data_IF_538008209849
#
_entry.id   IF_538008209849
#
_cell.length_a   1.000
_cell.length_b   1.000
_cell.length_c   1.000
_cell.angle_alpha   90.00
_cell.angle_beta   90.00
_cell.angle_gamma   90.00
#
_symmetry.space_group_name_H-M   'P 1'
#
loop_
_entity.id
_entity.type
_entity.pdbx_description
1 polymer ?
#
# COMPACT_ATOMS: atom_id res chain seq x y z
N UNK A 1 -18.65 16.30 33.18
CA UNK A 1 -17.16 16.41 33.71
C UNK A 1 -16.38 15.77 33.33
N UNK A 2 -16.44 14.76 33.34
CA UNK A 2 -14.95 13.79 33.05
C UNK A 2 -14.45 13.54 31.85
N UNK A 3 -15.17 13.61 30.93
CA UNK A 3 -15.32 14.06 29.44
C UNK A 3 -14.89 15.13 29.03
N UNK A 4 -14.60 15.94 29.64
CA UNK A 4 -14.41 17.78 29.32
C UNK A 4 -12.46 17.75 29.81
N UNK A 5 -12.56 16.73 30.98
CA UNK A 5 -11.26 16.44 31.76
C UNK A 5 -10.00 16.05 30.82
N UNK A 6 -10.59 15.09 29.61
CA UNK A 6 -9.25 14.25 28.73
C UNK A 6 -9.54 15.11 27.25
N UNK A 7 -10.36 15.94 26.93
CA UNK A 7 -10.18 17.04 25.37
C UNK A 7 -8.65 18.07 25.54
N UNK A 8 -8.19 17.50 24.66
CA UNK A 8 -6.80 18.65 24.64
C UNK A 8 -7.53 19.57 23.36
N UNK A 9 -6.59 20.89 23.37
CA UNK A 9 -6.76 21.73 22.39
C UNK A 9 -6.75 21.39 21.25
N UNK A 10 -7.79 21.45 20.06
CA UNK A 10 -7.01 21.21 18.96
C UNK A 10 -6.05 21.82 17.64
N UNK A 11 -5.32 21.45 17.14
CA UNK A 11 -4.21 21.81 16.24
C UNK A 11 -4.72 21.74 14.68
N UNK A 12 -4.82 22.96 14.32
CA UNK A 12 -5.11 23.18 13.23
C UNK A 12 -4.34 23.45 12.08
N UNK A 13 -4.44 22.82 10.64
CA UNK A 13 -3.53 22.53 9.61
C UNK A 13 -4.20 23.39 8.68
N UNK A 14 -4.15 24.68 7.72
CA UNK A 14 -4.33 25.39 6.32
C UNK A 14 -3.89 24.31 5.28
N UNK A 15 -5.12 23.72 4.77
CA UNK A 15 -4.89 22.98 3.44
C UNK A 15 -3.67 22.76 2.52
N UNK A 16 -3.31 24.57 2.16
CA UNK A 16 -2.10 24.66 1.18
C UNK A 16 -0.59 24.32 2.46
N UNK A 17 -0.48 23.65 2.75
CA UNK A 17 0.93 23.63 4.07
C UNK A 17 1.60 22.47 3.27
N UNK A 18 2.70 22.89 2.82
CA UNK A 18 3.58 21.55 2.25
C UNK A 18 3.81 20.51 3.66
N UNK A 19 3.43 19.22 2.57
CA UNK A 19 3.77 18.35 3.81
C UNK A 19 5.14 18.26 4.94
N UNK A 20 6.60 18.78 4.03
CA UNK A 20 7.75 18.90 4.91
C UNK A 20 7.77 19.93 5.65
N UNK A 21 6.74 20.82 5.60
CA UNK A 21 6.96 22.00 6.75
C UNK A 21 5.92 21.51 7.89
N UNK A 22 5.17 20.59 7.54
CA UNK A 22 4.06 20.40 7.95
C UNK A 22 4.26 18.65 9.54
N UNK A 23 5.51 18.34 8.64
CA UNK A 23 6.43 17.46 9.70
C UNK A 23 7.22 18.26 10.24
N UNK A 24 7.54 19.35 10.08
CA UNK A 24 8.49 20.06 11.19
C UNK A 24 7.88 20.65 11.90
N UNK A 25 6.70 20.87 11.79
CA UNK A 25 5.72 21.58 12.75
C UNK A 25 4.66 20.28 13.73
N UNK A 26 5.02 19.39 13.12
CA UNK A 26 4.29 18.04 14.15
C UNK A 26 5.64 18.05 15.16
N UNK A 27 6.89 18.13 14.83
CA UNK A 27 8.05 18.10 15.58
C UNK A 27 8.03 18.93 16.41
N UNK A 28 8.56 19.99 15.91
CA UNK A 28 8.65 21.08 17.03
C UNK A 28 7.47 21.78 17.88
N UNK A 29 6.16 20.89 17.81
CA UNK A 29 5.24 21.88 18.79
C UNK A 29 4.56 20.26 19.39
N UNK A 30 5.51 18.97 19.06
CA UNK A 30 4.60 17.81 19.73
C UNK A 30 3.40 17.06 19.64
N UNK A 31 2.96 17.88 18.34
CA UNK A 31 1.32 17.47 18.14
C UNK A 31 1.93 15.77 16.46
N UNK A 32 0.73 15.24 16.72
CA UNK A 32 1.25 13.83 16.24
C UNK A 32 -0.69 13.84 15.36
N UNK A 33 -1.41 14.73 15.56
CA UNK A 33 -2.79 14.37 14.78
C UNK A 33 -2.97 16.61 14.69
N UNK A 34 -3.60 16.72 13.47
CA UNK A 34 -4.09 17.96 13.14
C UNK A 34 -5.64 18.11 12.46
N UNK A 35 -6.21 19.04 12.23
CA UNK A 35 -7.55 19.22 11.90
C UNK A 35 -7.18 20.02 10.43
N UNK A 36 -7.30 19.56 9.40
CA UNK A 36 -7.13 20.46 7.82
C UNK A 36 -8.53 21.34 7.77
N UNK A 37 -8.31 22.34 7.79
CA UNK A 37 -8.89 23.90 7.50
C UNK A 37 -8.58 24.56 5.96
N UNK A 38 -10.06 24.51 5.51
CA UNK A 38 -9.75 25.97 4.17
C UNK A 38 -9.68 27.02 4.90
N UNK A 39 -9.50 27.96 4.18
CA UNK A 39 -9.49 29.93 4.40
C UNK A 39 -10.35 30.14 4.74
N UNK A 40 -11.57 29.45 4.69
CA UNK A 40 -12.73 29.85 5.66
C UNK A 40 -13.00 29.37 7.02
N UNK A 41 -12.00 28.43 6.87
CA UNK A 41 -11.72 27.83 8.78
C UNK A 41 -12.95 26.54 8.55
N UNK A 42 -13.72 26.16 7.71
CA UNK A 42 -14.14 24.78 7.78
C UNK A 42 -13.24 23.76 7.49
N UNK A 43 -13.65 22.44 8.96
CA UNK A 43 -13.07 21.29 8.77
C UNK A 43 -12.85 20.41 7.57
N UNK A 44 -11.94 19.89 6.89
CA UNK A 44 -11.97 19.50 5.55
C UNK A 44 -11.39 18.09 5.62
N UNK A 45 -10.74 17.89 6.65
CA UNK A 45 -10.24 16.17 6.99
C UNK A 45 -9.15 16.41 8.43
N UNK A 46 -8.66 15.01 8.25
CA UNK A 46 -7.46 15.41 9.36
C UNK A 46 -6.44 14.33 8.98
N UNK A 47 -5.18 14.88 9.40
CA UNK A 47 -4.19 14.79 8.92
C UNK A 47 -2.90 14.14 10.25
N UNK A 48 -2.12 12.86 10.22
CA UNK A 48 -1.73 12.33 11.56
C UNK A 48 0.18 12.38 10.65
N UNK A 49 0.94 12.61 11.94
CA UNK A 49 2.31 12.14 11.62
C UNK A 49 2.79 11.62 10.80
N UNK A 50 2.29 10.22 10.99
CA UNK A 50 2.04 8.80 10.19
C UNK A 50 1.82 8.88 9.15
N UNK A 51 0.83 9.83 8.72
CA UNK A 51 0.27 9.74 7.58
C UNK A 51 1.49 10.34 6.46
N UNK A 52 2.54 11.62 6.85
CA UNK A 52 3.13 12.33 6.30
C UNK A 52 4.43 11.48 6.06
N UNK A 53 4.93 10.37 7.48
CA UNK A 53 5.83 9.18 6.85
C UNK A 53 5.38 8.48 6.24
N UNK A 54 4.38 7.92 6.12
CA UNK A 54 4.31 6.90 4.95
C UNK A 54 4.55 7.35 3.81
N UNK A 55 3.45 9.01 3.36
CA UNK A 55 3.92 9.28 2.07
C UNK A 55 5.57 9.87 1.40
N UNK A 56 6.49 9.96 2.49
CA UNK A 56 7.75 10.33 2.08
C UNK A 56 8.57 8.84 2.52
N UNK A 57 8.27 7.64 2.76
CA UNK A 57 9.13 6.79 3.01
C UNK A 57 8.28 5.05 2.45
N UNK A 58 7.13 5.74 2.17
CA UNK A 58 6.20 4.81 1.59
C UNK A 58 6.20 3.45 3.06
N UNK A 59 5.49 2.72 2.98
CA UNK A 59 4.90 1.82 4.01
C UNK A 59 6.06 1.02 4.86
N UNK A 60 6.37 1.77 5.44
CA UNK A 60 7.46 1.07 6.25
C UNK A 60 7.16 -0.48 7.31
N UNK A 61 7.92 -1.38 7.01
CA UNK A 61 7.40 -2.49 7.25
C UNK A 61 8.09 -3.22 8.81
N UNK A 62 8.61 -1.94 9.28
CA UNK A 62 8.67 -2.42 10.79
C UNK A 62 7.92 -2.31 12.08
N UNK A 63 6.80 -2.16 11.55
CA UNK A 63 5.83 -2.55 12.51
C UNK A 63 5.19 -3.87 12.42
N UNK A 64 5.46 -5.01 13.17
CA UNK A 64 5.16 -6.23 12.64
C UNK A 64 3.60 -5.84 12.88
N UNK A 65 2.56 -6.04 11.92
CA UNK A 65 1.70 -6.37 12.13
C UNK A 65 0.85 -7.82 13.22
N UNK A 66 0.53 -7.27 14.40
CA UNK A 66 0.11 -7.99 15.12
C UNK A 66 -0.83 -8.31 14.62
N UNK A 67 -1.19 -9.53 13.65
CA UNK A 67 -1.87 -10.37 13.17
C UNK A 67 -2.54 -10.76 11.90
N UNK A 68 -2.13 -9.87 11.04
CA UNK A 68 -2.46 -9.90 9.61
C UNK A 68 -1.59 -10.79 8.84
N UNK A 69 -1.97 -11.90 8.39
CA UNK A 69 -0.85 -12.97 7.62
C UNK A 69 -0.64 -11.79 6.31
N UNK A 70 0.33 -11.16 5.80
CA UNK A 70 0.25 -10.35 4.52
C UNK A 70 -0.87 -11.62 3.33
N UNK A 71 -0.09 -12.91 3.47
CA UNK A 71 -0.94 -14.01 2.77
C UNK A 71 -1.76 -14.67 2.81
N UNK A 72 -3.34 -14.58 2.39
CA UNK A 72 -4.42 -15.41 2.86
C UNK A 72 -4.71 -16.53 1.70
N UNK A 73 -4.64 -17.57 2.02
CA UNK A 73 -4.91 -19.01 1.36
C UNK A 73 -6.46 -18.63 1.47
N UNK A 74 -7.21 -18.86 0.59
CA UNK A 74 -9.01 -18.65 0.33
C UNK A 74 -9.33 -20.20 -0.08
N UNK A 75 -10.15 -20.78 0.54
CA UNK A 75 -11.32 -21.65 -0.31
C UNK A 75 -10.78 -22.56 -1.31
N UNK A 76 -10.81 -21.65 -2.22
CA UNK A 76 -10.60 -21.96 -3.82
C UNK A 76 -9.41 -22.44 -3.94
N UNK A 77 -8.16 -22.25 -3.32
CA UNK A 77 -7.35 -22.48 -3.61
C UNK A 77 -6.46 -21.18 -4.13
N UNK A 78 -7.04 -19.85 -4.35
CA UNK A 78 -6.09 -18.67 -4.48
C UNK A 78 -5.81 -18.13 -3.21
N UNK A 79 -4.85 -17.30 -3.27
CA UNK A 79 -4.26 -16.02 -2.75
C UNK A 79 -4.69 -15.01 -2.65
N UNK A 80 -5.21 -14.44 -1.25
CA UNK A 80 -5.51 -12.68 -1.39
C UNK A 80 -4.21 -12.56 -0.67
N UNK A 81 -3.34 -10.91 -1.33
CA UNK A 81 -2.16 -10.94 -0.76
C UNK A 81 -2.36 -9.47 -0.84
N UNK A 82 -1.24 -8.76 0.31
CA UNK A 82 -1.17 -7.79 0.84
C UNK A 82 -0.32 -6.91 -0.25
N UNK A 83 -1.08 -5.71 -0.73
CA UNK A 83 0.63 -4.93 -1.47
C UNK A 83 1.91 -4.45 -1.18
N UNK A 84 1.89 -4.75 0.26
CA UNK A 84 2.68 -4.20 1.06
C UNK A 84 3.73 -5.39 1.61
N UNK A 85 3.49 -6.41 1.08
CA UNK A 85 4.45 -7.70 1.19
C UNK A 85 5.59 -7.56 0.67
N UNK A 86 7.02 -7.95 1.38
CA UNK A 86 8.18 -7.94 0.41
C UNK A 86 8.11 -8.61 -0.83
N UNK A 87 8.79 -8.36 -1.78
CA UNK A 87 8.53 -8.88 -3.41
C UNK A 87 9.53 -10.34 -2.71
N UNK A 88 10.58 -10.18 -1.68
CA UNK A 88 11.35 -11.50 -1.60
C UNK A 88 10.51 -12.44 -0.55
N UNK A 89 9.55 -11.99 0.70
CA UNK A 89 8.41 -13.08 1.31
C UNK A 89 7.70 -13.81 0.15
N UNK A 90 7.26 -12.76 -0.73
CA UNK A 90 6.60 -13.70 -1.71
C UNK A 90 6.47 -14.43 -2.61
N UNK A 91 8.16 -14.12 -3.13
CA UNK A 91 9.07 -15.07 -3.90
C UNK A 91 9.57 -16.49 -2.78
N UNK A 92 9.35 -16.05 -1.51
CA UNK A 92 9.44 -17.94 -1.11
C UNK A 92 8.58 -18.43 -0.46
N UNK A 93 6.92 -18.05 0.03
CA UNK A 93 5.82 -18.33 -0.04
C UNK A 93 5.13 -19.03 -1.44
N UNK A 94 5.36 -18.46 -2.44
CA UNK A 94 4.84 -18.83 -3.48
C UNK A 94 5.59 -19.77 -4.43
N UNK A 95 7.08 -19.63 -4.49
CA UNK A 95 7.93 -20.48 -4.90
C UNK A 95 8.26 -19.71 -6.14
N UNK A 96 8.01 -18.33 -6.17
CA UNK A 96 8.09 -17.31 -7.13
C UNK A 96 9.51 -16.95 -7.25
N UNK A 97 9.88 -16.08 -8.47
CA UNK A 97 11.18 -16.12 -8.92
C UNK A 97 11.17 -14.20 -9.52
N UNK A 98 10.53 -13.43 -8.56
CA UNK A 98 10.43 -11.97 -9.73
C UNK A 98 11.45 -11.17 -8.83
N UNK A 99 12.23 -10.11 -9.50
CA UNK A 99 13.16 -9.50 -9.84
C UNK A 99 12.95 -8.46 -7.95
N UNK A 100 14.32 -8.67 -7.39
CA UNK A 100 14.66 -8.26 -6.41
C UNK A 100 15.65 -6.90 -6.05
N UNK A 101 15.98 -6.76 -7.38
CA UNK A 101 17.01 -5.40 -7.64
C UNK A 101 15.95 -4.46 -8.28
N UNK A 102 15.61 -3.70 -7.52
CA UNK A 102 14.41 -2.76 -7.76
C UNK A 102 13.39 -2.57 -6.21
N UNK A 103 12.12 -2.26 -6.80
CA UNK A 103 11.10 -2.09 -5.60
C UNK A 103 10.90 -3.15 -4.77
N UNK A 104 10.74 -2.98 -3.05
CA UNK A 104 11.15 -3.78 -1.96
C UNK A 104 9.59 -4.50 -2.06
N UNK A 105 8.39 -3.97 -2.27
CA UNK A 105 6.99 -4.56 -1.92
C UNK A 105 6.51 -4.92 -3.61
N UNK A 106 5.05 -5.76 -3.53
CA UNK A 106 4.37 -5.77 -4.59
C UNK A 106 3.76 -5.30 -4.80
N UNK A 107 3.38 -4.16 -4.11
CA UNK A 107 2.65 -2.81 -4.30
C UNK A 107 3.89 -1.72 -5.51
N UNK A 108 4.80 -1.61 -4.80
CA UNK A 108 6.10 -1.17 -6.00
C UNK A 108 6.52 -1.63 -7.06
N UNK A 109 6.51 -2.97 -7.35
CA UNK A 109 6.76 -3.82 -8.13
C UNK A 109 5.83 -3.38 -9.17
N UNK A 110 4.29 -3.26 -8.94
CA UNK A 110 3.44 -3.63 -9.82
C UNK A 110 3.54 -2.22 -10.28
N UNK A 111 3.02 -1.40 -9.73
CA UNK A 111 3.39 0.37 -9.81
C UNK A 111 4.54 0.50 -11.14
N UNK A 112 5.75 0.13 -10.63
CA UNK A 112 7.05 0.27 -11.77
C UNK A 112 6.75 -0.84 -12.97
N UNK A 113 6.19 -1.70 -12.97
CA UNK A 113 5.78 -2.03 -14.01
C UNK A 113 4.30 -1.84 -14.72
N UNK A 114 3.47 -1.09 -14.49
CA UNK A 114 2.42 -0.77 -15.45
C UNK A 114 2.89 1.12 -15.72
N UNK A 115 3.80 1.53 -14.98
CA UNK A 115 3.94 3.41 -14.92
C UNK A 115 2.91 4.15 -14.39
N UNK A 116 2.07 3.55 -13.76
CA UNK A 116 0.53 3.86 -12.97
C UNK A 116 0.23 2.63 -12.16
N UNK A 117 -0.89 3.70 -11.91
CA UNK A 117 -2.04 2.69 -10.59
C UNK A 117 -2.93 1.76 -11.03
N UNK A 118 -2.88 0.87 -11.29
CA UNK A 118 -3.84 -0.10 -11.58
C UNK A 118 -5.70 0.38 -11.70
N UNK A 119 -6.42 -0.24 -12.37
CA UNK A 119 -8.23 -0.04 -11.37
C UNK A 119 -7.56 -1.56 -11.16
N UNK A 120 -9.08 -1.31 -10.07
CA UNK A 120 -9.93 -2.90 -9.27
C UNK A 120 -10.44 -3.58 -10.81
N UNK A 121 -10.08 -4.90 -10.31
CA UNK A 121 -10.60 -5.90 -11.24
C UNK A 121 -8.87 -5.83 -12.89
N UNK A 122 -8.35 -5.17 -12.90
CA UNK A 122 -7.19 -5.46 -14.04
C UNK A 122 -6.59 -6.35 -13.68
N UNK A 123 -6.15 -7.41 -14.43
CA UNK A 123 -5.75 -8.48 -14.43
C UNK A 123 -4.09 -8.49 -15.22
N UNK A 124 -3.10 -8.88 -14.87
CA UNK A 124 -1.45 -8.88 -15.37
C UNK A 124 -0.92 -10.28 -15.61
N UNK A 125 0.21 -10.23 -16.34
CA UNK A 125 1.48 -10.78 -15.82
C UNK A 125 2.24 -10.17 -14.94
N UNK A 126 2.75 -10.34 -14.27
CA UNK A 126 3.51 -10.23 -13.09
C UNK A 126 5.20 -10.65 -13.65
N UNK A 127 5.70 -10.31 -14.29
CA UNK A 127 6.88 -11.56 -15.43
C UNK A 127 5.80 -12.51 -16.16
N UNK A 128 5.94 -13.61 -15.45
CA UNK A 128 5.32 -14.89 -15.57
C UNK A 128 4.19 -15.31 -14.41
N UNK A 129 3.72 -14.46 -13.84
CA UNK A 129 2.70 -14.75 -12.85
C UNK A 129 1.48 -14.21 -13.01
N UNK A 130 0.21 -14.70 -12.78
CA UNK A 130 -0.67 -14.36 -13.11
C UNK A 130 -1.39 -13.49 -12.00
N UNK A 131 -1.67 -12.42 -12.01
CA UNK A 131 -1.78 -11.09 -10.64
C UNK A 131 -3.31 -10.68 -11.17
N UNK A 132 -4.64 -10.79 -10.43
CA UNK A 132 -5.44 -9.57 -10.54
C UNK A 132 -5.58 -8.36 -9.19
N UNK A 133 -6.06 -7.45 -9.84
CA UNK A 133 -6.05 -6.24 -8.57
C UNK A 133 -6.99 -5.97 -7.72
N UNK A 134 -7.26 -7.00 -6.76
CA UNK A 134 -8.45 -6.48 -6.53
C UNK A 134 -8.53 -5.35 -5.68
N UNK A 135 -8.10 -4.51 -5.05
CA UNK A 135 -8.05 -3.12 -4.24
C UNK A 135 -6.98 -2.57 -4.36
N UNK A 136 -7.15 -0.61 -4.83
CA UNK A 136 -6.05 -0.06 -4.55
C UNK A 136 -6.71 1.12 -3.76
N UNK A 137 -5.69 1.52 -3.08
CA UNK A 137 -5.59 3.14 -2.57
C UNK A 137 -5.24 3.99 -3.24
N UNK A 138 -5.35 5.65 -2.64
CA UNK A 138 -5.35 6.47 -3.50
C UNK A 138 -3.95 6.81 -4.60
N UNK A 139 -3.05 6.23 -3.90
CA UNK A 139 -1.70 5.64 -4.70
C UNK A 139 -0.98 4.82 -4.64
N UNK A 140 -1.80 3.38 -4.17
CA UNK A 140 -1.17 2.46 -3.89
C UNK A 140 -2.47 1.18 -4.34
N UNK A 141 -1.62 0.03 -5.00
CA UNK A 141 -2.19 -1.47 -4.82
C UNK A 141 -2.44 -1.86 -3.23
N UNK A 142 -3.59 -2.09 -3.02
CA UNK A 142 -3.70 -2.57 -1.60
C UNK A 142 -3.88 -3.97 -1.23
N UNK A 143 -4.41 -4.89 -2.41
CA UNK A 143 -4.31 -6.11 -2.24
C UNK A 143 -4.98 -7.13 -3.76
N UNK A 144 -4.02 -7.82 -4.31
CA UNK A 144 -3.90 -8.76 -5.18
C UNK A 144 -4.58 -9.76 -5.23
N UNK A 145 -5.17 -10.61 -6.17
CA UNK A 145 -5.46 -11.95 -6.37
C UNK A 145 -4.69 -12.49 -7.01
N UNK A 146 -4.18 -14.03 -6.09
CA UNK A 146 -3.20 -14.68 -7.33
C UNK A 146 -3.99 -16.20 -7.09
N UNK A 147 -4.09 -16.92 -8.36
CA UNK A 147 -4.22 -17.89 -8.35
C UNK A 147 -3.25 -19.24 -8.88
N UNK A 148 -2.71 -19.65 -8.23
CA UNK A 148 -1.55 -20.38 -8.10
C UNK A 148 -1.66 -21.49 -9.75
N UNK A 149 -3.02 -21.69 -10.01
CA UNK A 149 -2.90 -22.77 -10.96
C UNK A 149 -3.08 -22.36 -12.26
N UNK A 150 -3.22 -21.26 -12.38
CA UNK A 150 -3.10 -20.31 -13.65
C UNK A 150 -1.64 -19.68 -14.05
N UNK A 151 -0.81 -20.96 -13.94
CA UNK A 151 0.64 -21.16 -14.27
C UNK A 151 0.57 -21.40 -16.04
N UNK A 152 1.39 -20.37 -16.59
CA UNK A 152 1.15 -20.37 -18.34
C UNK A 152 1.52 -21.82 -18.36
N UNK A 153 0.36 -22.23 -19.33
CA UNK A 153 0.75 -22.99 -20.58
C UNK A 153 1.37 -22.47 -21.25
N UNK A 154 2.97 -22.13 -21.54
CA UNK A 154 3.50 -21.73 -22.14
C UNK A 154 2.61 -22.60 -23.50
N UNK A 155 2.95 -21.94 -24.47
CA UNK A 155 2.12 -22.87 -25.94
C UNK A 155 3.30 -23.56 -26.41
N UNK A 156 3.22 -24.42 -26.70
CA UNK A 156 4.65 -25.50 -27.21
C UNK A 156 4.22 -24.90 -28.83
N UNK A 157 5.04 -24.23 -28.73
CA UNK A 157 5.59 -23.77 -30.15
C UNK A 157 5.55 -25.04 -30.80
N UNK A 158 4.66 -25.41 -31.89
CA UNK A 158 4.59 -26.48 -33.02
C UNK A 158 5.62 -26.96 -33.58
N UNK A 159 6.44 -27.91 -33.09
CA UNK A 159 7.47 -28.37 -33.61
C UNK A 159 6.90 -29.08 -35.01
N UNK A 160 7.58 -28.65 -36.26
CA UNK A 160 7.39 -28.82 -36.92
C UNK A 160 6.27 -28.21 -38.19
N UNK A 161 6.48 -27.10 -38.97
CA UNK A 161 6.76 -27.63 -40.12
C UNK A 161 7.51 -26.45 -41.04
#
# INVERSE_FOLDING_TARGET
DALRAIVSEAYFVPEGVPLNTQLLNFQKQRHRIGLVVNEYGEIEGLITLEDILEEIVGEFTTVPTAGGKEIRLQDDGTYMVDGSISVRELNKVLGWDLPTEGPKTLNGLIIEYLERIPDPGTSMLLDRYPVEIVQTGSNTVKTVLIDPRLKQRVPKRAAGA
#
